data_IF_241066055818
#
_entry.id   IF_241066055818
#
_cell.length_a   1.000
_cell.length_b   1.000
_cell.length_c   1.000
_cell.angle_alpha   90.00
_cell.angle_beta   90.00
_cell.angle_gamma   90.00
#
_symmetry.space_group_name_H-M   'P 1'
#
loop_
_entity.id
_entity.type
_entity.pdbx_description
1 polymer ?
#
# COMPACT_ATOMS: atom_id res chain seq x y z
N UNK A 1 2.90 35.95 -0.93
CA UNK A 1 4.16 35.18 -1.99
C UNK A 1 4.27 33.96 -0.85
N UNK A 2 3.25 32.97 -1.35
CA UNK A 2 3.31 31.87 -0.44
C UNK A 2 3.07 30.44 -1.00
N UNK A 3 3.06 30.28 -2.40
CA UNK A 3 2.65 29.32 -3.26
C UNK A 3 4.05 28.16 -3.35
N UNK A 4 4.98 28.48 -3.04
CA UNK A 4 6.00 27.73 -3.54
C UNK A 4 6.41 26.51 -2.24
N UNK A 5 6.60 27.14 -1.08
CA UNK A 5 7.02 26.29 0.03
C UNK A 5 5.64 25.39 0.14
N UNK A 6 4.31 25.41 0.07
CA UNK A 6 3.56 24.93 -0.28
C UNK A 6 3.73 23.33 -1.51
N UNK A 7 3.98 23.59 -2.66
CA UNK A 7 4.52 23.13 -4.01
C UNK A 7 5.90 21.82 -3.40
N UNK A 8 6.64 22.05 -2.61
CA UNK A 8 7.57 21.41 -2.25
C UNK A 8 7.41 20.26 -1.20
N UNK A 9 6.37 20.82 -0.22
CA UNK A 9 5.62 20.29 0.62
C UNK A 9 4.81 18.89 0.16
N UNK A 10 4.01 19.59 -0.98
CA UNK A 10 2.75 18.55 -1.64
C UNK A 10 4.10 17.73 -2.34
N UNK A 11 5.16 17.97 -2.71
CA UNK A 11 5.54 16.95 -3.95
C UNK A 11 6.28 15.29 -3.25
N UNK A 12 6.92 16.12 -1.54
CA UNK A 12 7.21 14.76 -0.98
C UNK A 12 6.54 14.33 -0.27
N UNK A 13 4.89 14.88 -0.01
CA UNK A 13 3.66 14.36 0.90
C UNK A 13 3.51 12.99 -0.29
N UNK A 14 3.49 13.24 -1.65
CA UNK A 14 3.25 12.47 -2.81
C UNK A 14 4.54 11.26 -2.57
N UNK A 15 5.61 11.74 -2.24
CA UNK A 15 6.72 10.83 -3.01
C UNK A 15 6.34 9.72 -1.40
N UNK A 16 6.57 10.27 -0.43
CA UNK A 16 6.20 9.82 1.08
C UNK A 16 4.78 8.52 0.46
N UNK A 17 3.99 9.05 0.46
CA UNK A 17 2.80 8.44 0.30
C UNK A 17 3.00 6.68 -0.37
N UNK A 18 4.35 7.28 -1.65
CA UNK A 18 4.10 5.93 -2.67
C UNK A 18 4.79 4.95 -1.87
N UNK A 19 6.02 5.75 -1.03
CA UNK A 19 7.18 4.55 -0.36
C UNK A 19 6.43 3.91 0.91
N UNK A 20 5.47 4.58 1.23
CA UNK A 20 4.33 3.86 2.43
C UNK A 20 3.43 3.02 2.04
N UNK A 21 2.68 2.75 0.56
CA UNK A 21 2.10 2.08 -0.30
C UNK A 21 2.65 1.35 -0.52
N UNK A 22 3.85 1.04 -1.15
CA UNK A 22 4.72 0.20 -1.43
C UNK A 22 5.66 -0.61 -0.47
N UNK A 23 6.02 -0.33 0.68
CA UNK A 23 6.55 -1.43 2.20
C UNK A 23 5.41 -1.47 2.64
N UNK A 24 4.40 -1.20 2.91
CA UNK A 24 3.13 -1.67 3.03
C UNK A 24 2.44 -3.11 2.11
N UNK A 25 2.93 -2.88 0.94
CA UNK A 25 2.48 -4.06 0.01
C UNK A 25 3.39 -5.66 -0.02
N UNK A 26 4.47 -5.02 0.50
CA UNK A 26 5.60 -5.96 0.80
C UNK A 26 5.78 -6.50 2.06
N UNK A 27 5.33 -5.91 3.04
CA UNK A 27 5.72 -6.77 4.34
C UNK A 27 4.68 -6.29 5.14
N UNK A 28 3.06 -5.99 4.28
CA UNK A 28 1.93 -5.51 5.49
C UNK A 28 2.16 -4.62 6.27
N UNK A 29 1.03 -3.84 6.85
CA UNK A 29 0.70 -2.70 7.46
C UNK A 29 1.25 -2.78 8.21
N UNK A 30 2.27 -3.87 9.07
CA UNK A 30 2.51 -3.88 10.57
C UNK A 30 4.03 -2.88 10.90
N UNK A 31 4.21 -2.34 11.57
CA UNK A 31 5.13 -1.62 11.52
C UNK A 31 6.11 -2.13 12.81
N UNK A 32 6.24 -3.23 13.22
CA UNK A 32 7.24 -4.04 13.95
C UNK A 32 7.93 -4.98 13.37
N UNK A 33 6.62 -5.71 12.02
CA UNK A 33 7.31 -6.58 11.25
C UNK A 33 7.91 -6.44 10.09
N UNK A 34 8.03 -5.08 9.60
CA UNK A 34 8.79 -4.22 8.50
C UNK A 34 9.40 -3.44 8.88
N UNK A 35 10.80 -3.36 8.85
CA UNK A 35 11.85 -2.80 8.81
C UNK A 35 11.58 -1.55 7.66
N UNK A 36 11.02 -1.69 6.37
CA UNK A 36 10.75 -0.08 5.82
C UNK A 36 9.99 0.37 6.00
N UNK A 37 8.92 0.19 7.20
CA UNK A 37 8.01 1.20 7.35
C UNK A 37 8.36 1.78 8.34
N UNK A 38 9.19 0.79 9.26
CA UNK A 38 9.78 1.66 10.70
C UNK A 38 10.49 2.74 10.32
N UNK A 39 11.76 2.46 8.90
CA UNK A 39 12.47 3.36 8.59
C UNK A 39 11.67 4.49 7.92
N UNK A 40 10.69 4.41 7.20
CA UNK A 40 10.20 5.52 6.54
C UNK A 40 8.95 6.39 8.05
N UNK A 41 8.41 5.76 9.38
CA UNK A 41 8.45 6.35 10.38
C UNK A 41 9.33 7.43 11.03
N UNK A 42 10.43 6.97 10.84
CA UNK A 42 10.94 8.14 11.26
C UNK A 42 12.01 8.96 10.33
N UNK A 43 11.95 8.87 9.19
CA UNK A 43 11.67 9.65 7.71
C UNK A 43 10.73 10.74 7.86
N UNK A 44 9.50 10.07 8.19
CA UNK A 44 8.18 11.28 8.43
C UNK A 44 7.94 12.26 9.75
N UNK A 45 9.31 11.69 10.84
CA UNK A 45 9.43 12.69 11.94
C UNK A 45 10.65 13.55 11.18
N UNK A 46 11.40 13.18 10.73
CA UNK A 46 12.90 14.41 10.43
C UNK A 46 12.50 15.37 9.13
N UNK A 47 11.17 14.73 8.53
CA UNK A 47 10.48 15.56 7.34
C UNK A 47 9.37 16.96 7.79
N UNK A 48 8.94 16.50 9.40
CA UNK A 48 7.83 17.16 9.40
C UNK A 48 6.71 17.05 8.66
N UNK A 49 6.68 15.69 8.39
CA UNK A 49 5.59 15.01 7.53
C UNK A 49 3.88 14.87 8.44
N UNK A 50 2.86 15.02 8.66
CA UNK A 50 1.75 14.92 9.42
C UNK A 50 2.02 13.11 9.68
N UNK A 51 1.48 12.76 10.40
CA UNK A 51 1.49 11.00 10.78
C UNK A 51 -0.08 10.55 9.83
N UNK A 52 -1.42 11.56 10.23
CA UNK A 52 -2.58 11.55 9.17
C UNK A 52 -2.07 10.63 7.70
N UNK A 53 -1.32 11.35 7.17
CA UNK A 53 -0.75 10.97 5.29
C UNK A 53 0.03 9.60 6.11
N UNK A 54 0.67 9.42 6.66
CA UNK A 54 1.30 7.84 6.71
C UNK A 54 0.25 7.18 6.75
N UNK A 55 -0.61 6.94 7.92
CA UNK A 55 -2.35 6.19 8.22
C UNK A 55 -2.85 6.22 7.56
N UNK A 56 -3.14 7.27 6.61
CA UNK A 56 -3.97 7.50 4.75
C UNK A 56 -3.47 6.04 4.04
N UNK A 57 -2.55 6.19 4.29
CA UNK A 57 -1.87 5.77 2.90
C UNK A 57 -1.64 4.03 2.92
N UNK A 58 -1.55 4.04 4.55
CA UNK A 58 -1.31 2.78 5.02
C UNK A 58 -2.69 1.77 4.92
N UNK A 59 -3.59 2.34 5.35
CA UNK A 59 -5.20 1.77 5.45
C UNK A 59 -5.49 1.81 3.73
N UNK A 60 -5.47 2.38 2.95
CA UNK A 60 -5.37 2.54 1.67
C UNK A 60 -4.39 1.53 0.86
N UNK A 61 -2.96 1.22 1.19
CA UNK A 61 -2.95 0.38 0.87
C UNK A 61 -3.07 -0.79 1.04
N UNK A 62 -3.56 -1.17 2.49
CA UNK A 62 -4.16 -2.86 2.64
C UNK A 62 -5.21 -2.86 2.34
N UNK A 63 -6.04 -1.96 1.97
CA UNK A 63 -7.94 -1.96 1.30
C UNK A 63 -7.36 -2.53 -0.31
N UNK A 64 -6.82 -1.70 -0.83
CA UNK A 64 -6.11 -2.33 -2.61
C UNK A 64 -5.35 -3.76 -2.70
N UNK A 65 -4.61 -3.97 -1.24
CA UNK A 65 -4.25 -5.20 -0.88
C UNK A 65 -5.38 -6.54 -1.19
N UNK A 66 -6.37 -6.45 -0.34
CA UNK A 66 -7.58 -7.45 -0.15
C UNK A 66 -8.53 -7.36 -1.69
N UNK A 67 -8.66 -6.44 -2.17
CA UNK A 67 -9.35 -6.05 -3.30
C UNK A 67 -8.49 -7.12 -5.09
N UNK A 68 -7.19 -7.07 -4.68
CA UNK A 68 -6.23 -8.33 -5.33
C UNK A 68 -6.37 -9.61 -4.82
N UNK A 69 -6.29 -10.04 -4.06
CA UNK A 69 -6.37 -11.04 -3.54
C UNK A 69 -7.59 -11.85 -3.17
N UNK A 70 -9.11 -11.02 -3.63
CA UNK A 70 -10.13 -11.65 -4.07
C UNK A 70 -9.98 -12.20 -5.39
N UNK A 71 -9.68 -10.97 -5.59
CA UNK A 71 -9.89 -10.95 -7.69
C UNK A 71 -9.39 -12.67 -8.03
N UNK A 72 -8.25 -12.50 -7.15
CA UNK A 72 -7.00 -13.81 -7.95
C UNK A 72 -7.46 -15.40 -7.47
N UNK A 73 -8.33 -14.73 -6.19
CA UNK A 73 -9.36 -16.60 -5.72
C UNK A 73 -10.50 -17.30 -6.78
N UNK A 74 -11.03 -15.59 -6.78
CA UNK A 74 -11.91 -15.98 -8.15
C UNK A 74 -11.55 -16.44 -9.73
N UNK A 75 -10.75 -15.75 -9.80
CA UNK A 75 -9.95 -16.77 -11.06
C UNK A 75 -9.55 -18.16 -10.45
N UNK A 76 -8.65 -18.37 -9.80
CA UNK A 76 -8.08 -19.79 -10.07
C UNK A 76 -9.00 -20.84 -9.33
N UNK A 77 -10.18 -19.88 -8.43
CA UNK A 77 -12.08 -20.97 -8.46
C UNK A 77 -12.80 -21.43 -9.69
N UNK A 78 -12.63 -20.62 -10.78
CA UNK A 78 -13.37 -20.91 -12.27
C UNK A 78 -12.29 -21.22 -12.75
N UNK A 79 -11.31 -21.28 -12.95
CA UNK A 79 -9.78 -22.41 -13.59
C UNK A 79 -9.85 -23.95 -13.19
N UNK A 80 -10.46 -23.38 -11.84
CA UNK A 80 -10.69 -25.14 -11.11
C UNK A 80 -12.06 -26.01 -11.52
N UNK A 81 -12.84 -25.18 -11.94
CA UNK A 81 -14.06 -25.72 -11.62
C UNK A 81 -14.09 -26.09 -13.36
N UNK A 82 -13.82 -25.28 -14.37
CA UNK A 82 -14.20 -25.94 -15.45
C UNK A 82 -12.42 -26.98 -15.67
N UNK A 83 -11.69 -26.80 -15.23
CA UNK A 83 -10.99 -28.21 -15.33
C UNK A 83 -11.76 -29.23 -15.15
N UNK A 84 -12.41 -28.92 -14.09
CA UNK A 84 -12.96 -30.15 -13.40
C UNK A 84 -14.68 -30.63 -14.28
N UNK A 85 -15.07 -29.90 -14.65
CA UNK A 85 -16.01 -30.14 -15.66
C UNK A 85 -15.49 -30.65 -17.13
N UNK A 86 -14.36 -30.51 -17.37
CA UNK A 86 -13.81 -30.86 -18.70
C UNK A 86 -13.56 -32.28 -18.88
N UNK A 87 -12.31 -32.95 -17.29
CA UNK A 87 -12.72 -34.13 -17.02
C UNK A 87 -13.33 -34.83 -16.88
N UNK A 88 -14.87 -35.06 -16.53
CA UNK A 88 -15.81 -35.46 -16.68
C UNK A 88 -16.72 -35.87 -17.43
N UNK A 89 -16.92 -35.23 -18.70
CA UNK A 89 -17.23 -35.15 -20.18
C UNK A 89 -16.22 -36.16 -20.86
#
# INVERSE_FOLDING_TARGET
MYGIQDAKKIKLYSRMGKEVVSAVRRGGPNTASNMLLAALLEKFKVLDVPMEILECNIKRATKKGQEAYIEKIYEVVIYSITIFIYMLS
#
